data_IF_432081003678
#
_entry.id   IF_432081003678
#
_cell.length_a   1.000
_cell.length_b   1.000
_cell.length_c   1.000
_cell.angle_alpha   90.00
_cell.angle_beta   90.00
_cell.angle_gamma   90.00
#
_symmetry.space_group_name_H-M   'P 1'
#
loop_
_entity.id
_entity.type
_entity.pdbx_description
1 polymer ?
#
# COMPACT_ATOMS: atom_id res chain seq x y z
N UNK A 1 -0.51 -12.09 -12.35
CA UNK A 1 0.07 -10.64 -12.33
C UNK A 1 1.20 -10.50 -11.35
N UNK A 2 2.25 -9.93 -12.22
CA UNK A 2 3.96 -9.96 -11.38
C UNK A 2 3.27 -8.65 -10.21
N UNK A 3 3.19 -8.37 -9.06
CA UNK A 3 2.86 -7.63 -8.25
C UNK A 3 4.13 -7.13 -7.89
N UNK A 4 5.89 -7.66 -7.84
CA UNK A 4 6.96 -7.18 -8.15
C UNK A 4 7.12 -6.17 -8.79
N UNK A 5 7.07 -6.40 -10.53
CA UNK A 5 7.11 -5.56 -11.26
C UNK A 5 6.00 -4.44 -11.48
N UNK A 6 4.81 -4.67 -11.21
CA UNK A 6 4.03 -3.62 -10.98
C UNK A 6 4.51 -2.54 -9.85
N UNK A 7 4.95 -2.92 -8.95
CA UNK A 7 5.36 -2.33 -7.42
C UNK A 7 6.32 -1.39 -7.90
N UNK A 8 7.86 -1.92 -8.99
CA UNK A 8 8.94 -1.23 -9.34
C UNK A 8 8.00 -0.24 -10.40
N UNK A 9 7.34 -0.81 -10.86
CA UNK A 9 6.96 0.36 -11.91
C UNK A 9 6.45 2.02 -10.83
N UNK A 10 5.37 1.23 -10.16
CA UNK A 10 4.92 2.61 -9.54
C UNK A 10 5.63 3.30 -8.68
N UNK A 11 6.57 2.60 -7.96
CA UNK A 11 7.60 3.43 -7.49
C UNK A 11 8.93 4.45 -8.76
N UNK A 12 9.27 3.75 -9.41
CA UNK A 12 9.62 4.64 -10.84
C UNK A 12 8.54 5.84 -11.38
N UNK A 13 7.27 5.40 -10.78
CA UNK A 13 6.24 6.61 -11.72
C UNK A 13 6.24 7.85 -10.70
N UNK A 14 6.04 7.36 -9.35
CA UNK A 14 5.70 8.44 -7.99
C UNK A 14 6.01 8.38 -7.13
N UNK A 15 7.32 7.74 -6.88
CA UNK A 15 8.30 7.66 -5.63
C UNK A 15 9.57 7.57 -6.37
N UNK A 16 10.42 7.88 -7.21
CA UNK A 16 11.52 7.82 -7.44
C UNK A 16 12.44 8.35 -6.65
N UNK A 17 12.32 9.25 -5.54
CA UNK A 17 13.34 9.65 -4.66
C UNK A 17 13.37 9.03 -3.16
N UNK A 18 12.16 7.89 -3.33
CA UNK A 18 12.43 7.11 -2.30
C UNK A 18 13.40 6.08 -2.37
N UNK A 19 14.41 5.66 -1.46
CA UNK A 19 14.80 4.60 -1.00
C UNK A 19 13.99 3.25 0.26
N UNK A 20 13.59 2.25 -0.57
CA UNK A 20 12.23 1.58 0.18
C UNK A 20 13.22 0.09 0.52
N UNK A 21 13.05 0.18 1.89
CA UNK A 21 14.01 -1.35 2.46
C UNK A 21 13.36 -2.69 2.06
N UNK A 22 11.99 -2.13 2.25
CA UNK A 22 11.18 -3.98 1.74
C UNK A 22 9.73 -3.20 1.01
N UNK A 23 9.58 -4.25 -0.09
CA UNK A 23 8.49 -4.08 -1.31
C UNK A 23 7.39 -5.44 -0.58
N UNK A 24 6.44 -5.06 -0.26
CA UNK A 24 6.14 -6.37 0.30
C UNK A 24 4.78 -5.93 -0.37
N UNK A 25 3.68 -7.17 -0.26
CA UNK A 25 1.81 -7.51 -0.70
C UNK A 25 0.71 -7.51 0.47
N UNK A 26 0.07 -6.79 0.61
CA UNK A 26 -0.96 -6.56 1.54
C UNK A 26 -1.97 -7.37 1.41
N UNK A 27 -2.81 -7.82 2.35
CA UNK A 27 -4.29 -7.87 1.95
C UNK A 27 -5.18 -6.71 3.30
N UNK A 28 -6.47 -6.47 2.72
CA UNK A 28 -6.85 -5.45 3.60
C UNK A 28 -7.85 -6.30 4.40
N UNK A 29 -8.13 -5.95 5.64
CA UNK A 29 -8.91 -6.66 6.90
C UNK A 29 -10.18 -6.19 6.73
N UNK A 30 -10.91 -7.69 6.76
CA UNK A 30 -12.72 -7.27 6.61
C UNK A 30 -13.02 -6.16 7.91
N UNK A 31 -14.24 -5.56 7.22
CA UNK A 31 -15.08 -4.68 8.29
C UNK A 31 -15.41 -5.18 9.62
N UNK A 32 -15.28 -5.01 10.67
CA UNK A 32 -16.03 -5.67 12.03
C UNK A 32 -17.44 -5.49 12.13
N UNK A 33 -18.36 -6.34 12.49
CA UNK A 33 -19.46 -6.05 12.20
C UNK A 33 -20.30 -4.72 13.15
N UNK A 34 -19.82 -4.28 14.28
CA UNK A 34 -19.87 -3.27 14.85
C UNK A 34 -19.87 -2.36 14.01
N UNK A 35 -18.72 -1.96 12.86
CA UNK A 35 -18.27 -0.98 12.03
C UNK A 35 -19.43 -0.62 10.91
N UNK A 36 -19.92 -2.28 10.67
CA UNK A 36 -20.88 -2.18 9.60
C UNK A 36 -22.44 -1.79 10.16
N UNK A 37 -22.80 -2.17 11.28
CA UNK A 37 -24.23 -1.80 12.22
C UNK A 37 -23.95 -0.47 11.77
N UNK A 38 -22.79 0.09 12.18
CA UNK A 38 -22.69 1.90 12.77
C UNK A 38 -22.99 2.75 11.72
N UNK A 39 -22.42 1.91 10.72
CA UNK A 39 -22.34 2.80 9.26
C UNK A 39 -23.52 2.30 8.37
N UNK A 40 -24.74 1.55 8.54
CA UNK A 40 -25.67 1.51 7.73
C UNK A 40 -27.17 2.06 9.22
N UNK A 41 -26.59 2.07 10.18
CA UNK A 41 -27.28 3.12 10.99
C UNK A 41 -27.13 4.35 10.51
N UNK A 42 -26.17 4.89 10.10
CA UNK A 42 -25.94 6.06 9.77
C UNK A 42 -26.29 6.63 8.32
N UNK A 43 -26.00 5.76 7.20
CA UNK A 43 -26.05 5.77 6.02
C UNK A 43 -27.35 4.94 4.87
N UNK A 44 -27.79 3.77 5.27
CA UNK A 44 -28.61 3.45 4.88
C UNK A 44 -27.97 2.09 4.29
N UNK A 45 -26.67 1.90 4.06
CA UNK A 45 -25.75 1.45 3.08
C UNK A 45 -25.01 0.57 3.91
N UNK A 46 -24.49 -0.72 3.66
CA UNK A 46 -23.68 -1.73 3.52
C UNK A 46 -21.90 -0.83 3.86
N UNK A 47 -21.68 -1.30 5.09
CA UNK A 47 -19.93 -0.58 5.11
C UNK A 47 -19.32 -2.07 4.47
N UNK A 48 -19.13 -1.98 3.42
CA UNK A 48 -18.34 -3.40 2.23
C UNK A 48 -16.64 -3.44 2.60
N UNK A 49 -16.08 -2.43 2.76
CA UNK A 49 -14.84 -2.16 2.62
C UNK A 49 -14.61 -1.38 3.73
N UNK A 50 -12.64 -1.68 3.87
CA UNK A 50 -12.37 -0.55 5.15
C UNK A 50 -10.57 -0.71 4.53
N UNK A 51 -10.29 0.28 4.06
CA UNK A 51 -8.45 0.08 3.57
C UNK A 51 -7.50 0.62 4.67
N UNK A 52 -8.22 0.65 5.45
CA UNK A 52 -7.02 1.40 6.98
C UNK A 52 -6.33 0.28 7.47
N UNK A 53 -7.24 -1.27 7.91
CA UNK A 53 -6.44 -2.29 8.82
C UNK A 53 -5.45 -2.83 7.48
N UNK A 54 -4.56 -3.66 7.49
CA UNK A 54 -4.22 -4.54 6.59
C UNK A 54 -3.25 -5.67 7.37
N UNK A 55 -3.25 -6.73 6.55
CA UNK A 55 -1.78 -7.51 7.11
C UNK A 55 -0.77 -7.97 5.48
N UNK A 56 0.31 -8.10 6.14
CA UNK A 56 1.30 -8.59 4.95
C UNK A 56 1.16 -10.05 4.73
N UNK A 57 0.53 -10.12 3.40
CA UNK A 57 0.29 -11.50 2.66
C UNK A 57 1.84 -11.74 2.20
N UNK A 58 3.27 -11.18 1.99
CA UNK A 58 4.21 -11.89 1.14
C UNK A 58 5.01 -10.46 0.86
N UNK A 59 6.79 -11.29 1.26
CA UNK A 59 7.58 -9.72 0.92
C UNK A 59 8.36 -10.55 -0.41
N UNK A 60 7.97 -9.03 -1.16
CA UNK A 60 8.44 -9.62 -2.26
C UNK A 60 9.89 -9.15 -2.88
N UNK A 61 10.36 -8.42 -2.38
CA UNK A 61 11.61 -7.99 -2.47
C UNK A 61 12.19 -6.64 -0.99
N UNK A 62 13.46 -7.41 -0.48
CA UNK A 62 14.16 -7.48 0.55
C UNK A 62 15.43 -6.50 0.39
N UNK A 63 15.50 -5.16 0.11
CA UNK A 63 16.67 -4.91 0.12
C UNK A 63 17.31 -4.61 1.44
N UNK A 64 18.72 -4.91 1.52
CA UNK A 64 19.59 -5.38 2.86
C UNK A 64 19.57 -4.02 3.56
N UNK A 65 19.39 -4.10 4.63
CA UNK A 65 19.72 -2.76 5.25
C UNK A 65 20.89 -2.43 5.61
N UNK A 66 21.51 -1.47 5.81
CA UNK A 66 23.40 -1.25 6.07
C UNK A 66 22.81 -1.88 7.42
N UNK A 67 23.75 -2.96 7.51
CA UNK A 67 24.09 -3.09 9.21
C UNK A 67 24.96 -1.99 9.93
N UNK A 68 24.20 -0.88 10.22
CA UNK A 68 25.09 0.41 10.94
C UNK A 68 24.86 -0.98 12.57
N UNK A 69 26.26 -1.21 13.09
CA UNK A 69 26.71 -1.46 14.08
C UNK A 69 26.79 -0.47 14.84
N UNK A 70 26.13 -0.46 15.65
CA UNK A 70 25.93 0.44 17.08
C UNK A 70 24.38 1.35 17.70
N UNK A 71 23.97 0.96 18.45
CA UNK A 71 23.06 1.99 19.32
C UNK A 71 21.86 2.71 18.57
N UNK A 72 20.48 1.59 18.51
CA UNK A 72 19.70 2.36 19.37
C UNK A 72 18.48 1.03 19.03
N UNK A 73 17.35 0.95 19.92
CA UNK A 73 16.27 -0.03 20.08
C UNK A 73 15.20 0.12 19.26
N UNK A 74 14.91 1.26 18.17
CA UNK A 74 14.69 1.72 17.39
C UNK A 74 15.28 2.00 15.86
N UNK A 75 15.19 1.11 15.07
CA UNK A 75 15.23 1.28 13.98
C UNK A 75 14.68 1.54 12.29
N UNK A 76 15.55 2.62 12.00
CA UNK A 76 14.38 3.51 10.97
C UNK A 76 14.07 2.42 9.70
N UNK A 77 13.03 2.72 8.98
CA UNK A 77 12.71 1.64 7.97
C UNK A 77 11.93 2.27 7.13
N UNK A 78 11.87 1.99 6.02
CA UNK A 78 10.84 2.68 4.87
C UNK A 78 10.24 1.74 3.74
N UNK A 79 9.37 0.75 4.41
CA UNK A 79 8.57 -0.15 3.45
C UNK A 79 7.37 0.53 2.31
N UNK A 80 7.83 -0.43 1.24
CA UNK A 80 6.68 -0.63 -0.07
C UNK A 80 5.42 -1.54 0.38
N UNK A 81 3.99 -1.19 0.46
CA UNK A 81 3.43 -2.26 -0.09
C UNK A 81 1.98 -2.18 -1.07
N UNK A 82 1.46 -3.50 -1.51
CA UNK A 82 0.86 -2.88 -2.58
C UNK A 82 0.10 -3.95 -2.62
N UNK A 83 -1.49 -3.75 -2.56
CA UNK A 83 -2.53 -4.46 -2.68
C UNK A 83 -2.84 -5.29 -3.98
N UNK A 84 -3.66 -6.28 -3.94
CA UNK A 84 -4.22 -6.73 -4.62
C UNK A 84 -4.90 -6.18 -5.86
N UNK A 85 -5.10 -5.79 -7.09
CA UNK A 85 -6.00 -5.20 -7.57
C UNK A 85 -7.55 -5.92 -7.62
N UNK A 86 -8.33 -4.81 -6.93
CA UNK A 86 -9.59 -4.47 -7.06
C UNK A 86 -10.45 -4.27 -8.52
N UNK A 87 -11.65 -5.11 -8.27
CA UNK A 87 -12.48 -4.31 -9.33
C UNK A 87 -12.68 -2.81 -9.96
N UNK A 88 -12.58 -2.91 -11.16
CA UNK A 88 -12.08 -1.66 -11.85
C UNK A 88 -11.15 -0.71 -12.03
N UNK A 89 -10.01 -1.95 -11.92
CA UNK A 89 -8.87 -1.28 -11.69
C UNK A 89 -7.95 -0.94 -10.76
N UNK A 90 -8.62 -0.68 -9.88
CA UNK A 90 -7.96 0.09 -8.48
C UNK A 90 -7.12 -0.99 -7.99
N UNK A 91 -5.83 -0.07 -7.25
CA UNK A 91 -5.63 -1.21 -6.38
C UNK A 91 -4.82 0.15 -5.60
N UNK A 92 -4.07 -0.42 -4.38
CA UNK A 92 -4.12 0.85 -3.20
C UNK A 92 -2.41 0.60 -3.28
N UNK A 93 -1.63 1.32 -2.65
CA UNK A 93 0.40 1.03 -2.02
C UNK A 93 0.03 1.81 -0.59
N UNK A 94 0.84 1.49 0.10
CA UNK A 94 0.84 1.55 1.46
C UNK A 94 2.77 1.68 1.36
N UNK A 95 2.95 3.01 1.89
CA UNK A 95 4.39 3.53 2.29
C UNK A 95 3.99 3.58 4.26
N UNK A 96 4.91 2.71 4.46
CA UNK A 96 5.29 2.51 6.02
C UNK A 96 6.79 3.04 6.48
N UNK A 97 6.86 4.05 7.26
CA UNK A 97 7.71 4.94 7.27
C UNK A 97 7.94 4.72 8.72
N UNK A 98 9.01 4.30 9.24
CA UNK A 98 9.62 4.98 10.89
C UNK A 98 10.75 5.51 10.82
N UNK A 99 10.58 6.51 11.67
CA UNK A 99 12.02 7.37 11.66
C UNK A 99 11.68 7.54 13.45
N UNK A 100 12.91 6.48 13.72
CA UNK A 100 13.04 6.14 15.29
C UNK A 100 11.98 5.68 16.30
N UNK A 101 11.24 6.87 16.48
CA UNK A 101 10.05 6.56 17.59
C UNK A 101 8.46 7.40 16.93
N UNK A 102 8.80 7.52 15.66
CA UNK A 102 8.06 8.25 15.21
C UNK A 102 7.94 7.41 13.65
N UNK A 103 6.35 6.58 13.88
CA UNK A 103 5.90 6.23 12.80
C UNK A 103 4.62 7.09 11.64
N UNK A 104 4.52 6.72 10.21
CA UNK A 104 3.44 7.49 9.14
C UNK A 104 3.32 6.64 8.56
N UNK A 105 2.03 6.13 8.39
CA UNK A 105 1.49 5.58 7.08
C UNK A 105 1.07 6.29 6.16
N UNK A 106 1.71 6.24 4.78
CA UNK A 106 1.03 7.04 3.57
C UNK A 106 0.41 5.87 2.87
N UNK A 107 -0.72 5.93 3.17
CA UNK A 107 -2.46 5.49 1.82
C UNK A 107 -2.07 5.97 -0.13
N UNK A 108 -1.87 5.44 -0.80
CA UNK A 108 -1.97 5.96 -2.13
C UNK A 108 -2.78 4.62 -2.86
N UNK A 109 -4.44 5.74 -3.72
CA UNK A 109 -5.00 5.23 -4.32
C UNK A 109 -4.39 4.94 -5.53
N UNK A 110 -4.67 3.90 -6.40
CA UNK A 110 -3.80 4.15 -8.12
C UNK A 110 -4.85 3.54 -8.88
N UNK A 111 -5.29 3.91 -10.09
CA UNK A 111 -5.92 3.46 -11.31
C UNK A 111 -5.05 2.86 -12.41
N UNK A 112 -5.06 1.63 -12.90
CA UNK A 112 -4.69 1.16 -14.07
C UNK A 112 -5.79 1.64 -15.22
N UNK A 113 -5.47 2.74 -15.87
CA UNK A 113 -5.95 2.57 -17.46
C UNK A 113 -6.01 1.91 -18.36
N UNK A 114 -6.39 0.75 -18.20
CA UNK A 114 -6.11 -0.18 -19.30
C UNK A 114 -7.22 -0.19 -20.47
N UNK A 115 -7.57 -0.23 -21.38
CA UNK A 115 -8.37 -0.53 -22.23
C UNK A 115 -8.46 -2.41 -22.83
N UNK A 116 -7.66 -2.61 -22.61
CA UNK A 116 -7.60 -4.21 -23.12
C UNK A 116 -7.80 -5.29 -21.56
N UNK A 117 -8.09 -6.28 -22.30
CA UNK A 117 -8.37 -7.68 -21.46
C UNK A 117 -7.67 -8.22 -20.63
N UNK A 118 -6.32 -7.86 -21.06
CA UNK A 118 -4.93 -8.56 -20.58
C UNK A 118 -3.94 -7.24 -20.28
N UNK A 119 -3.81 -7.56 -18.83
CA UNK A 119 -2.91 -6.61 -18.65
C UNK A 119 -1.81 -6.52 -18.98
N UNK A 120 -1.14 -6.21 -19.67
CA UNK A 120 0.72 -6.16 -19.83
C UNK A 120 1.25 -4.82 -19.43
N UNK A 121 2.06 -4.93 -18.71
CA UNK A 121 3.05 -4.49 -17.96
C UNK A 121 3.88 -3.49 -18.35
N UNK A 122 4.05 -3.97 -19.64
CA UNK A 122 5.25 -2.64 -20.76
C UNK A 122 4.26 -1.32 -20.68
N UNK A 123 3.49 -1.29 -21.32
CA UNK A 123 2.29 -0.51 -21.69
C UNK A 123 1.40 0.22 -20.53
N UNK A 124 1.23 -0.52 -19.43
CA UNK A 124 0.53 -0.22 -18.48
C UNK A 124 0.07 1.45 -17.87
N UNK A 125 -0.89 2.43 -18.30
CA UNK A 125 -0.83 4.01 -17.90
C UNK A 125 -1.32 3.62 -16.89
N UNK A 126 -0.66 4.28 -15.50
CA UNK A 126 -1.47 4.22 -14.05
C UNK A 126 -1.18 5.60 -14.00
N UNK A 127 -2.84 5.78 -13.21
CA UNK A 127 -3.23 7.30 -12.67
C UNK A 127 -3.07 7.55 -11.04
N UNK A 128 -2.49 8.18 -10.13
CA UNK A 128 -2.43 8.56 -8.90
C UNK A 128 -4.21 8.99 -8.83
N UNK A 129 -5.15 8.38 -8.29
CA UNK A 129 -6.52 9.28 -8.05
C UNK A 129 -6.41 9.68 -6.63
N UNK A 130 -6.05 9.55 -5.64
CA UNK A 130 -5.95 9.85 -4.14
C UNK A 130 -4.58 9.67 -3.03
N UNK A 131 -4.75 10.62 -2.36
CA UNK A 131 -3.46 10.64 -1.45
C UNK A 131 -3.64 10.92 0.08
N UNK A 132 -4.16 9.61 -0.06
CA UNK A 132 -4.55 9.45 1.72
C UNK A 132 -3.16 9.15 2.75
N UNK A 133 -3.24 10.26 3.63
CA UNK A 133 -2.44 10.30 4.34
C UNK A 133 -2.67 10.03 5.94
N UNK A 134 -2.31 8.84 6.57
CA UNK A 134 -2.46 8.33 7.75
C UNK A 134 -1.53 8.42 8.63
N UNK A 135 -1.11 9.70 9.04
CA UNK A 135 -0.43 9.61 10.85
C UNK A 135 -0.56 8.42 11.73
N UNK A 136 -0.35 7.43 11.88
CA UNK A 136 -0.10 6.85 13.11
C UNK A 136 1.18 6.76 14.29
N UNK A 137 0.35 7.28 15.59
CA UNK A 137 1.45 7.51 16.65
C UNK A 137 1.48 6.34 17.58
#
# INVERSE_FOLDING_TARGET
MDYLKLSEKVISLFFEDYNFNLIGKISWNPVSDREKEKYFNKTGKEKTRQRIRYSTEEELKTNSIPKEKNTSKYSSFQNFYISKIEKDNIFYCVIDVCNYRMGQKNRYEFKIMNNEKKIDLSNIKIDMIDRYQLMIR
#
